data_IF_412195880999
#
_entry.id   IF_412195880999
#
_cell.length_a   1.000
_cell.length_b   1.000
_cell.length_c   1.000
_cell.angle_alpha   90.00
_cell.angle_beta   90.00
_cell.angle_gamma   90.00
#
_symmetry.space_group_name_H-M   'P 1'
#
loop_
_entity.id
_entity.type
_entity.pdbx_description
1 polymer ?
#
# COMPACT_ATOMS: atom_id res chain seq x y z
N UNK A 1 -13.96 6.10 -19.62
CA UNK A 1 -14.82 5.74 -18.54
C UNK A 1 -15.56 6.75 -17.87
N UNK A 2 -16.82 7.21 -17.38
CA UNK A 2 -17.07 8.08 -16.30
C UNK A 2 -16.84 7.84 -14.92
N UNK A 3 -16.91 9.50 -14.35
CA UNK A 3 -16.30 9.40 -13.16
C UNK A 3 -16.60 8.43 -12.17
N UNK A 4 -18.08 8.23 -12.28
CA UNK A 4 -18.56 7.01 -11.09
C UNK A 4 -17.96 5.81 -11.59
N UNK A 5 -17.57 5.09 -12.28
CA UNK A 5 -16.87 4.09 -13.14
C UNK A 5 -15.67 3.71 -12.71
N UNK A 6 -14.73 4.93 -12.57
CA UNK A 6 -13.32 5.44 -11.83
C UNK A 6 -13.68 4.93 -10.47
N UNK A 7 -14.62 5.58 -9.58
CA UNK A 7 -14.55 5.69 -8.22
C UNK A 7 -14.69 4.14 -8.19
N UNK A 8 -16.14 3.53 -8.93
CA UNK A 8 -16.11 1.98 -8.47
C UNK A 8 -15.34 1.10 -8.78
N UNK A 9 -14.47 1.09 -10.06
CA UNK A 9 -12.69 0.70 -10.23
C UNK A 9 -11.52 1.26 -8.58
N UNK A 10 -11.39 2.10 -8.03
CA UNK A 10 -11.19 2.47 -7.12
C UNK A 10 -11.48 2.19 -5.88
N UNK A 11 -12.94 1.57 -5.43
CA UNK A 11 -13.45 0.64 -4.31
C UNK A 11 -12.58 -0.32 -4.33
N UNK A 12 -11.88 -1.37 -5.28
CA UNK A 12 -11.63 -2.10 -5.59
C UNK A 12 -10.15 -2.02 -5.46
N UNK A 13 -9.46 -1.15 -5.40
CA UNK A 13 -7.97 -0.83 -5.15
C UNK A 13 -7.68 -0.29 -3.80
N UNK A 14 -8.61 -0.14 -3.01
CA UNK A 14 -8.38 0.38 -1.59
C UNK A 14 -7.41 -1.14 -0.63
N UNK A 15 -6.42 -0.49 -0.48
CA UNK A 15 -6.23 -0.75 0.80
C UNK A 15 -6.81 -0.24 2.05
N UNK A 16 -8.07 -1.15 2.57
CA UNK A 16 -8.63 -0.04 3.44
C UNK A 16 -7.68 -0.36 5.09
N UNK A 17 -7.45 0.70 5.48
CA UNK A 17 -6.76 1.11 6.54
C UNK A 17 -6.55 1.69 7.63
N UNK A 18 -6.62 0.71 8.61
CA UNK A 18 -6.33 1.30 10.10
C UNK A 18 -5.46 0.88 10.73
N UNK A 19 -4.04 2.61 11.11
CA UNK A 19 -3.08 2.38 11.65
C UNK A 19 -2.69 3.57 12.95
N UNK A 20 -3.99 3.42 13.58
CA UNK A 20 -4.44 4.27 14.92
C UNK A 20 -3.67 3.46 16.37
N UNK A 21 -2.99 4.11 16.97
CA UNK A 21 -2.30 3.15 18.35
C UNK A 21 -3.05 3.01 19.05
N UNK A 22 -4.03 3.43 18.97
CA UNK A 22 -5.56 2.77 19.68
C UNK A 22 -6.15 2.04 19.22
N UNK A 23 -5.93 1.39 18.06
CA UNK A 23 -6.82 0.25 17.55
C UNK A 23 -6.15 -0.80 18.48
N UNK A 24 -7.41 -1.90 18.47
CA UNK A 24 -7.47 -3.10 19.41
C UNK A 24 -8.02 -3.98 18.91
N UNK A 25 -7.69 -5.65 18.98
CA UNK A 25 -8.67 -6.60 18.39
C UNK A 25 -9.75 -6.30 17.77
N UNK A 26 -10.52 -6.03 18.68
CA UNK A 26 -11.93 -6.47 18.71
C UNK A 26 -12.40 -4.84 17.86
N UNK A 27 -11.78 -3.94 17.91
CA UNK A 27 -12.07 -2.67 16.68
C UNK A 27 -11.53 -3.15 15.29
N UNK A 28 -10.42 -4.43 15.12
CA UNK A 28 -10.45 -4.55 14.05
C UNK A 28 -10.93 -5.59 13.54
N UNK A 29 -11.38 -6.23 14.73
CA UNK A 29 -12.99 -7.71 13.62
C UNK A 29 -14.05 -6.81 13.44
N UNK A 30 -14.01 -5.71 14.35
CA UNK A 30 -15.16 -5.11 13.18
C UNK A 30 -15.18 -4.62 12.27
N UNK A 31 -14.17 -4.04 12.17
CA UNK A 31 -13.99 -3.24 10.28
C UNK A 31 -13.66 -4.63 9.49
N UNK A 32 -13.07 -5.67 9.86
CA UNK A 32 -13.46 -7.00 9.04
C UNK A 32 -14.64 -7.50 8.47
N UNK A 33 -15.48 -7.45 9.81
CA UNK A 33 -16.65 -7.71 9.84
C UNK A 33 -17.51 -6.95 8.63
N UNK A 34 -17.25 -5.60 8.56
CA UNK A 34 -17.88 -4.70 7.50
C UNK A 34 -17.46 -4.99 6.45
N UNK A 35 -15.74 -5.30 6.35
CA UNK A 35 -15.81 -5.74 5.15
C UNK A 35 -16.47 -7.30 4.26
N UNK A 36 -16.60 -7.96 5.09
CA UNK A 36 -17.35 -9.55 5.20
C UNK A 36 -18.75 -9.38 4.66
N UNK A 37 -19.47 -8.17 5.47
CA UNK A 37 -21.31 -8.02 5.05
C UNK A 37 -21.30 -6.58 4.17
N UNK A 38 -20.48 -6.35 3.11
CA UNK A 38 -20.44 -5.35 2.09
C UNK A 38 -21.24 -5.12 1.84
N UNK A 39 -21.52 -6.62 0.38
CA UNK A 39 -22.15 -6.48 -0.22
C UNK A 39 -23.55 -6.59 0.55
N UNK A 40 -24.09 -7.14 1.51
CA UNK A 40 -25.48 -7.13 1.71
C UNK A 40 -26.09 -5.39 1.68
N UNK A 41 -25.47 -4.57 1.92
CA UNK A 41 -25.72 -3.13 1.62
C UNK A 41 -25.12 -2.90 0.21
N UNK A 42 -23.95 -3.28 -0.29
CA UNK A 42 -23.55 -2.57 -1.56
C UNK A 42 -23.43 -3.91 -2.65
N UNK A 43 -24.53 -4.31 -3.19
CA UNK A 43 -23.80 -6.09 -3.94
C UNK A 43 -23.28 -5.33 -4.90
N UNK A 44 -23.24 -4.32 -5.79
CA UNK A 44 -22.96 -4.26 -7.04
C UNK A 44 -21.56 -3.53 -7.21
N UNK A 45 -20.86 -3.32 -5.96
CA UNK A 45 -19.80 -2.57 -5.55
C UNK A 45 -18.33 -3.52 -4.98
N UNK A 46 -17.20 -3.64 -6.10
CA UNK A 46 -16.37 -4.35 -5.39
C UNK A 46 -15.68 -4.28 -3.91
N UNK A 47 -15.08 -5.14 -3.34
CA UNK A 47 -14.92 -5.38 -2.38
C UNK A 47 -13.03 -4.76 -2.32
N UNK A 48 -12.82 -3.79 -1.44
CA UNK A 48 -11.84 -3.46 -0.79
C UNK A 48 -10.40 -5.00 -1.36
N UNK A 49 -9.27 -4.10 -1.87
CA UNK A 49 -8.33 -5.11 -2.29
C UNK A 49 -7.65 -5.81 -1.01
N UNK A 50 -7.41 -4.99 0.01
CA UNK A 50 -6.78 -5.75 1.48
C UNK A 50 -7.54 -5.04 2.86
N UNK A 51 -7.33 -5.42 3.96
CA UNK A 51 -7.54 -4.58 5.02
C UNK A 51 -6.13 -4.64 5.59
N UNK A 52 -5.65 -3.36 5.57
CA UNK A 52 -4.28 -2.92 6.21
C UNK A 52 -4.25 -2.74 7.37
N UNK A 53 -3.42 -3.27 8.24
CA UNK A 53 -3.43 -3.08 10.02
C UNK A 53 -2.02 -3.00 9.92
N UNK A 54 -1.58 -2.55 11.72
CA UNK A 54 -0.53 -2.66 12.33
C UNK A 54 0.08 -4.35 12.02
N UNK A 55 0.93 -5.06 12.50
CA UNK A 55 1.42 -6.90 12.59
C UNK A 55 1.22 -6.99 13.38
N UNK A 56 0.79 -6.88 14.83
CA UNK A 56 0.05 -7.61 15.49
C UNK A 56 -1.64 -8.09 15.44
N UNK A 57 -2.00 -7.47 14.58
CA UNK A 57 -3.35 -7.74 14.11
C UNK A 57 -3.73 -8.79 12.87
N UNK A 58 -2.17 -9.27 12.00
CA UNK A 58 -2.48 -9.86 11.19
C UNK A 58 -3.17 -11.26 11.34
N UNK A 59 -3.02 -12.15 12.14
CA UNK A 59 -4.01 -12.94 13.15
C UNK A 59 -5.23 -12.94 13.00
N UNK A 60 -5.80 -11.67 14.08
CA UNK A 60 -6.71 -11.14 13.86
C UNK A 60 -8.02 -10.74 12.63
N UNK A 61 -7.03 -10.37 12.00
CA UNK A 61 -8.02 -10.19 10.00
C UNK A 61 -7.65 -11.25 9.20
N UNK A 62 -6.88 -12.18 9.21
CA UNK A 62 -6.44 -13.63 8.76
C UNK A 62 -7.56 -14.77 9.62
N UNK A 63 -8.30 -14.61 10.72
CA UNK A 63 -9.12 -15.27 11.30
C UNK A 63 -10.41 -14.91 11.18
N UNK A 64 -10.59 -13.67 10.70
CA UNK A 64 -11.89 -12.77 10.99
C UNK A 64 -12.26 -12.82 9.32
N UNK A 65 -11.65 -12.94 8.41
CA UNK A 65 -11.79 -12.48 7.12
C UNK A 65 -12.64 -13.99 6.49
N UNK A 66 -13.49 -13.40 5.55
CA UNK A 66 -14.17 -14.25 4.81
C UNK A 66 -13.68 -14.93 3.55
N UNK A 67 -13.28 -13.40 2.74
CA UNK A 67 -13.43 -13.68 1.29
C UNK A 67 -12.05 -13.66 1.07
N UNK A 68 -11.74 -14.62 0.57
CA UNK A 68 -9.60 -14.27 0.48
C UNK A 68 -9.08 -13.65 -1.02
N UNK A 69 -9.75 -13.22 -0.95
CA UNK A 69 -9.64 -12.08 -2.68
C UNK A 69 -9.30 -10.53 -2.29
N UNK A 70 -9.82 -10.12 -0.55
CA UNK A 70 -9.90 -9.25 0.46
C UNK A 70 -8.36 -9.71 1.10
N UNK A 71 -7.27 -9.61 0.28
CA UNK A 71 -5.86 -9.60 1.28
C UNK A 71 -5.72 -9.04 2.78
N UNK A 72 -4.70 -9.46 3.34
CA UNK A 72 -4.69 -9.35 4.58
C UNK A 72 -3.27 -8.73 4.67
N UNK A 73 -3.42 -7.03 4.39
CA UNK A 73 -2.11 -6.46 4.49
C UNK A 73 -1.55 -5.74 5.92
N UNK A 74 -0.11 -6.15 6.05
CA UNK A 74 0.12 -5.30 7.12
C UNK A 74 1.37 -4.10 7.21
N UNK A 75 1.28 -3.25 8.07
CA UNK A 75 2.82 -2.42 7.96
C UNK A 75 4.13 -3.12 8.92
N UNK A 76 5.25 -3.09 8.09
CA UNK A 76 6.13 -3.97 9.07
C UNK A 76 7.50 -2.91 8.57
N UNK A 77 8.45 -3.73 9.32
CA UNK A 77 9.79 -3.67 9.86
C UNK A 77 9.67 -1.96 10.68
N UNK A 78 9.23 -2.38 11.37
CA UNK A 78 9.48 -0.71 12.43
C UNK A 78 8.83 0.10 11.61
N UNK A 79 7.27 0.04 11.19
CA UNK A 79 7.05 0.84 11.01
C UNK A 79 6.30 2.48 11.88
N UNK A 80 6.25 3.34 11.51
CA UNK A 80 6.27 3.90 10.42
C UNK A 80 8.00 4.41 10.40
N UNK A 81 9.12 4.56 11.39
CA UNK A 81 10.04 4.98 10.86
C UNK A 81 11.43 4.41 10.64
N UNK A 82 11.29 2.92 10.44
CA UNK A 82 12.20 1.75 9.91
C UNK A 82 13.38 2.12 10.67
N UNK A 83 13.27 2.47 11.94
CA UNK A 83 14.51 3.01 13.10
C UNK A 83 14.66 1.94 14.07
N UNK A 84 15.55 0.72 13.52
CA UNK A 84 15.76 -0.15 14.41
C UNK A 84 16.64 -1.28 13.40
N UNK A 85 17.64 -1.86 14.12
CA UNK A 85 18.01 -3.58 13.81
C UNK A 85 17.40 -4.19 11.91
N UNK A 86 18.59 -4.81 11.89
CA UNK A 86 17.49 -5.39 10.39
C UNK A 86 17.20 -6.90 10.91
N UNK A 87 17.69 -7.61 12.31
CA UNK A 87 17.05 -8.74 12.82
C UNK A 87 15.73 -8.41 13.23
N UNK A 88 15.51 -7.21 14.04
CA UNK A 88 14.33 -6.73 13.97
C UNK A 88 13.01 -7.04 13.51
N UNK A 89 13.53 -6.12 12.28
CA UNK A 89 12.85 -6.05 10.71
C UNK A 89 12.25 -7.43 10.54
N UNK A 90 13.15 -8.18 10.60
CA UNK A 90 12.87 -9.44 9.94
C UNK A 90 12.07 -10.35 10.50
N UNK A 91 12.00 -10.13 11.99
CA UNK A 91 11.56 -10.99 13.29
C UNK A 91 10.40 -10.61 12.94
N UNK A 92 9.86 -9.02 12.96
CA UNK A 92 8.70 -8.60 12.89
C UNK A 92 7.74 -8.76 11.34
N UNK A 93 8.52 -8.75 10.33
CA UNK A 93 7.92 -9.23 9.24
C UNK A 93 7.30 -11.16 8.99
N UNK A 94 8.41 -11.76 9.91
CA UNK A 94 8.35 -12.55 9.53
C UNK A 94 6.93 -12.99 10.38
N UNK A 95 6.92 -12.87 11.59
CA UNK A 95 5.56 -13.07 12.61
C UNK A 95 4.44 -12.61 12.10
N UNK A 96 4.35 -11.51 11.31
CA UNK A 96 2.99 -11.09 10.88
C UNK A 96 2.73 -11.82 9.39
N UNK A 97 3.58 -12.44 8.60
CA UNK A 97 3.46 -13.48 7.78
C UNK A 97 2.98 -14.88 8.29
N UNK A 98 3.78 -15.25 9.24
CA UNK A 98 3.10 -16.82 9.49
C UNK A 98 1.74 -16.48 10.52
N UNK A 99 1.80 -15.57 11.12
CA UNK A 99 0.33 -15.30 11.59
C UNK A 99 -0.84 -14.76 10.01
N UNK A 100 -0.47 -15.09 9.05
CA UNK A 100 -1.53 -14.94 7.69
C UNK A 100 -1.77 -13.82 6.97
N UNK A 101 -0.49 -12.74 7.02
CA UNK A 101 -0.29 -11.69 5.83
C UNK A 101 0.18 -12.07 4.39
N UNK A 102 -0.95 -11.79 3.77
CA UNK A 102 -0.77 -11.75 2.45
C UNK A 102 0.44 -10.83 1.74
N UNK A 103 0.36 -9.77 2.43
CA UNK A 103 1.66 -8.22 1.87
C UNK A 103 1.74 -8.04 3.21
N UNK A 104 3.56 -7.23 3.00
CA UNK A 104 3.96 -6.37 3.50
C UNK A 104 4.65 -5.08 3.23
N UNK A 105 4.08 -4.27 4.10
CA UNK A 105 3.96 -2.79 3.93
C UNK A 105 5.88 -1.63 4.46
N UNK A 106 6.96 -1.78 4.29
CA UNK A 106 7.83 -1.56 5.00
C UNK A 106 8.26 -0.52 4.49
N UNK A 107 9.34 0.36 5.06
CA UNK A 107 9.66 1.77 5.32
C UNK A 107 10.84 1.48 4.60
N UNK A 108 11.32 2.06 3.28
CA UNK A 108 13.29 2.20 3.50
C UNK A 108 13.24 2.82 4.50
N UNK A 109 14.91 2.08 4.84
CA UNK A 109 15.74 2.91 5.96
C UNK A 109 16.32 3.99 5.07
N UNK A 110 15.84 5.11 5.66
CA UNK A 110 15.63 5.93 4.85
C UNK A 110 17.32 6.59 6.21
N UNK A 111 17.69 6.13 7.08
CA UNK A 111 18.79 6.95 7.53
C UNK A 111 20.25 6.22 6.54
N UNK A 112 20.21 4.92 6.41
CA UNK A 112 20.95 4.26 5.87
C UNK A 112 20.88 5.15 4.07
N UNK A 113 20.04 5.36 3.18
CA UNK A 113 19.65 6.18 1.66
C UNK A 113 20.26 7.41 2.32
N UNK A 114 19.61 8.37 3.06
CA UNK A 114 20.09 9.73 2.77
C UNK A 114 21.60 9.68 2.87
N UNK A 115 22.44 9.11 4.21
CA UNK A 115 23.93 8.82 4.52
C UNK A 115 24.52 8.14 2.60
N UNK A 116 23.59 8.26 1.80
CA UNK A 116 23.69 7.56 0.92
C UNK A 116 24.80 6.34 0.46
N UNK A 117 24.09 5.27 1.79
CA UNK A 117 24.75 3.86 2.04
C UNK A 117 23.41 3.09 1.23
N UNK A 118 23.49 2.92 0.01
CA UNK A 118 22.40 2.52 -0.96
C UNK A 118 22.78 0.81 -0.99
N UNK A 119 23.84 0.67 -0.58
CA UNK A 119 23.87 -1.00 -0.42
C UNK A 119 23.37 -1.54 1.15
N UNK A 120 23.44 -0.90 2.30
CA UNK A 120 22.65 -1.21 3.35
C UNK A 120 21.07 -1.24 3.50
N UNK A 121 20.62 0.21 2.93
CA UNK A 121 19.33 0.33 2.27
C UNK A 121 18.76 -0.71 1.22
N UNK A 122 19.33 -1.34 0.42
CA UNK A 122 19.45 -2.22 -0.51
C UNK A 122 19.16 -3.51 0.11
N UNK A 123 20.09 -3.61 1.16
CA UNK A 123 20.01 -5.05 1.80
C UNK A 123 18.84 -5.24 3.10
N UNK A 124 18.18 -4.26 3.36
CA UNK A 124 17.46 -4.73 4.16
C UNK A 124 15.92 -4.97 3.26
N UNK A 125 15.56 -4.59 2.41
CA UNK A 125 14.57 -4.62 1.44
C UNK A 125 14.93 -6.53 1.00
N UNK A 126 16.05 -6.85 0.47
CA UNK A 126 16.48 -8.19 -0.45
C UNK A 126 16.25 -9.10 1.31
N UNK A 127 16.66 -8.55 2.20
CA UNK A 127 16.54 -9.40 3.31
C UNK A 127 15.18 -9.85 4.08
N UNK A 128 14.57 -8.75 4.19
CA UNK A 128 13.20 -9.04 4.76
C UNK A 128 12.74 -9.43 3.39
N UNK A 129 12.30 -9.16 2.44
CA UNK A 129 11.50 -9.58 1.44
C UNK A 129 12.07 -11.47 1.33
N UNK A 130 13.36 -11.64 1.25
CA UNK A 130 13.48 -13.14 1.13
C UNK A 130 12.95 -14.11 2.09
N UNK A 131 13.76 -13.85 3.19
CA UNK A 131 12.57 -14.32 4.33
C UNK A 131 11.13 -14.94 4.59
N UNK A 132 10.40 -13.49 4.37
CA UNK A 132 9.07 -13.90 3.98
C UNK A 132 8.95 -14.39 3.09
N UNK A 133 9.13 -14.51 1.89
CA UNK A 133 9.22 -15.35 1.23
C UNK A 133 9.22 -16.95 1.02
N UNK A 134 10.00 -17.06 2.26
CA UNK A 134 10.12 -18.40 2.69
C UNK A 134 8.92 -19.03 2.93
N UNK A 135 8.34 -18.26 3.71
CA UNK A 135 7.02 -18.69 4.43
C UNK A 135 5.92 -18.73 3.75
N UNK A 136 5.72 -17.55 3.27
CA UNK A 136 4.88 -17.78 1.66
C UNK A 136 5.14 -16.95 0.17
N UNK A 137 5.48 -18.52 -0.76
CA UNK A 137 5.87 -17.82 -1.41
C UNK A 137 5.12 -16.10 -2.27
N UNK A 138 3.97 -16.40 -2.32
CA UNK A 138 2.84 -15.55 -2.92
C UNK A 138 2.77 -14.21 -2.16
N UNK A 139 3.85 -13.64 -1.05
CA UNK A 139 3.82 -12.53 -0.14
C UNK A 139 4.21 -11.51 -1.06
N UNK A 140 3.52 -10.83 -1.19
CA UNK A 140 3.90 -9.50 -1.61
C UNK A 140 4.36 -8.21 -0.76
N UNK A 141 6.05 -8.01 -1.27
CA UNK A 141 6.44 -6.84 -0.13
C UNK A 141 6.45 -4.89 -0.93
N UNK A 142 5.57 -4.62 -0.13
CA UNK A 142 5.97 -3.11 -0.53
C UNK A 142 6.88 -2.25 -0.55
N UNK A 143 7.54 -1.71 -0.66
CA UNK A 143 8.47 -0.24 -0.04
C UNK A 143 7.82 0.99 -0.04
N UNK A 144 7.42 1.68 1.23
CA UNK A 144 7.02 3.03 1.23
C UNK A 144 8.65 3.78 1.40
N UNK A 145 8.56 4.60 0.16
CA UNK A 145 9.77 5.47 0.03
C UNK A 145 9.76 6.86 0.48
N UNK A 146 8.79 6.99 1.19
CA UNK A 146 8.37 8.30 2.39
C UNK A 146 8.97 9.57 1.41
N UNK A 147 8.15 9.89 0.27
CA UNK A 147 8.62 10.69 -0.13
C UNK A 147 8.33 12.37 0.39
N UNK A 148 7.80 12.68 1.23
CA UNK A 148 8.25 13.65 1.67
C UNK A 148 9.35 14.11 2.67
N UNK A 149 10.17 12.78 3.32
CA UNK A 149 11.53 13.18 3.50
C UNK A 149 12.28 13.49 2.40
N UNK A 150 12.02 12.42 1.09
CA UNK A 150 13.01 12.12 0.45
C UNK A 150 13.26 13.98 -0.20
N UNK A 151 11.96 14.40 -0.82
CA UNK A 151 11.25 16.18 -1.36
C UNK A 151 12.09 16.21 -2.91
N UNK A 152 13.04 15.98 -3.05
CA UNK A 152 13.99 16.12 -4.41
C UNK A 152 13.34 15.09 -5.49
N UNK A 153 13.14 15.17 -6.43
CA UNK A 153 13.20 14.17 -7.91
C UNK A 153 14.39 13.43 -7.75
N UNK A 154 15.33 14.01 -7.54
CA UNK A 154 16.39 12.85 -8.17
C UNK A 154 16.69 11.65 -6.93
N UNK A 155 16.00 11.93 -5.56
CA UNK A 155 16.61 11.10 -3.94
C UNK A 155 15.03 10.30 -4.33
N UNK A 156 13.89 10.64 -5.03
CA UNK A 156 12.80 9.87 -5.03
C UNK A 156 12.91 9.14 -6.67
N UNK A 157 13.73 9.12 -7.58
CA UNK A 157 14.12 8.35 -8.76
C UNK A 157 15.01 7.61 -7.96
N UNK A 158 15.84 8.13 -7.16
CA UNK A 158 17.14 6.73 -6.82
C UNK A 158 16.40 6.00 -5.82
N UNK A 159 15.86 6.36 -5.23
CA UNK A 159 14.63 5.25 -3.85
C UNK A 159 14.00 4.32 -4.46
N UNK A 160 13.30 4.45 -6.00
CA UNK A 160 11.91 3.88 -6.74
C UNK A 160 13.13 3.18 -7.27
N UNK A 161 13.89 3.11 -8.03
CA UNK A 161 15.23 2.05 -8.56
C UNK A 161 15.43 0.95 -7.35
N UNK A 162 15.92 1.80 -6.49
CA UNK A 162 16.63 0.66 -5.58
C UNK A 162 15.72 -0.02 -5.20
N UNK A 163 14.19 0.35 -4.58
CA UNK A 163 13.35 -0.71 -4.08
C UNK A 163 12.74 -1.54 -5.12
N UNK A 164 12.90 -1.06 -6.30
CA UNK A 164 12.39 -2.19 -7.09
C UNK A 164 13.67 -3.15 -7.77
N UNK A 165 14.70 -2.76 -7.78
CA UNK A 165 15.76 -3.65 -8.02
C UNK A 165 15.90 -4.50 -6.76
N UNK A 166 15.89 -4.11 -5.61
CA UNK A 166 15.70 -5.15 -4.32
C UNK A 166 14.67 -6.09 -3.83
N UNK A 167 13.74 -5.85 -5.22
CA UNK A 167 12.51 -6.58 -5.19
C UNK A 167 10.88 -6.83 -4.96
N UNK A 168 11.06 -5.21 -4.46
CA UNK A 168 9.70 -4.76 -4.24
C UNK A 168 9.00 -5.19 -5.44
N UNK A 169 7.44 -5.63 -5.27
CA UNK A 169 6.57 -5.79 -5.88
C UNK A 169 5.75 -4.40 -5.86
N UNK A 170 5.83 -3.30 -5.09
CA UNK A 170 5.18 -2.14 -5.37
C UNK A 170 6.64 -1.13 -4.32
N UNK A 171 5.84 0.27 -5.29
CA UNK A 171 6.44 1.61 -4.50
C UNK A 171 4.99 2.15 -3.76
N UNK A 172 5.54 2.42 -2.47
CA UNK A 172 4.75 3.64 -2.05
C UNK A 172 4.95 4.55 -1.78
N UNK A 173 4.06 5.40 -1.73
CA UNK A 173 4.83 6.94 -1.46
C UNK A 173 5.19 7.39 -0.37
N UNK A 174 4.25 6.75 1.01
CA UNK A 174 4.46 7.59 1.87
C UNK A 174 3.91 6.76 3.67
N UNK A 175 4.11 6.66 4.80
CA UNK A 175 3.37 6.00 5.90
C UNK A 175 2.33 6.95 6.23
N UNK A 176 2.12 8.22 5.72
CA UNK A 176 0.95 8.96 6.59
C UNK A 176 1.17 9.22 7.60
N UNK A 177 2.34 9.22 8.04
CA UNK A 177 2.84 10.20 9.36
C UNK A 177 3.57 10.73 9.63
N UNK A 178 4.13 11.83 8.31
CA UNK A 178 4.85 12.57 8.09
C UNK A 178 4.02 13.19 6.85
N UNK A 179 4.40 14.95 7.03
CA UNK A 179 4.49 15.63 6.03
C UNK A 179 5.11 16.02 5.57
N UNK A 180 5.44 16.62 4.32
CA UNK A 180 4.00 15.96 3.03
C UNK A 180 3.87 14.72 3.09
N UNK A 181 2.26 14.04 2.64
CA UNK A 181 2.68 12.78 2.26
C UNK A 181 2.39 12.42 0.73
N UNK A 182 1.24 11.56 0.74
CA UNK A 182 1.54 11.65 -1.07
C UNK A 182 1.01 12.94 -1.72
N UNK A 183 2.00 13.00 -2.95
CA UNK A 183 1.56 14.20 -3.56
C UNK A 183 1.64 13.79 -5.09
N UNK A 184 1.00 14.71 -6.20
CA UNK A 184 0.95 14.02 -7.54
C UNK A 184 2.42 14.62 -8.11
N UNK A 185 3.28 15.02 -8.04
CA UNK A 185 4.46 15.16 -8.33
C UNK A 185 5.40 14.06 -8.15
N UNK A 186 5.47 13.46 -6.88
CA UNK A 186 6.00 12.02 -6.49
C UNK A 186 5.16 11.38 -7.04
N UNK A 187 3.88 11.21 -7.24
CA UNK A 187 3.29 10.04 -7.86
C UNK A 187 3.85 9.87 -9.36
N UNK A 188 3.92 11.10 -9.88
CA UNK A 188 3.89 10.72 -10.99
C UNK A 188 5.89 10.48 -11.73
N UNK A 189 6.82 10.93 -10.38
CA UNK A 189 7.79 10.26 -10.77
C UNK A 189 8.36 8.49 -10.68
N UNK A 190 7.84 8.62 -9.46
CA UNK A 190 7.72 7.17 -9.26
C UNK A 190 6.99 6.39 -10.21
N UNK A 191 6.05 6.80 -11.01
CA UNK A 191 5.30 6.00 -12.55
C UNK A 191 6.28 6.28 -13.48
N UNK A 192 6.71 7.21 -13.57
CA UNK A 192 8.03 7.37 -14.53
C UNK A 192 9.10 6.14 -14.74
N UNK A 193 9.22 6.09 -13.45
CA UNK A 193 10.98 5.30 -12.99
C UNK A 193 9.92 3.69 -13.17
N UNK A 194 8.82 3.56 -12.62
CA UNK A 194 7.55 2.27 -12.65
C UNK A 194 7.98 2.25 -14.39
N UNK A 195 7.61 2.83 -15.39
CA UNK A 195 7.39 2.86 -16.72
C UNK A 195 8.84 2.42 -16.94
N UNK A 196 10.10 3.41 -17.02
CA UNK A 196 11.15 2.98 -17.20
C UNK A 196 11.89 1.41 -17.02
N UNK A 197 11.70 1.38 -15.91
CA UNK A 197 12.06 -0.14 -15.28
C UNK A 197 11.20 -1.16 -15.90
N UNK A 198 10.20 -1.19 -16.03
CA UNK A 198 9.41 -2.17 -16.98
C UNK A 198 9.70 -2.56 -18.25
N UNK A 199 9.88 -1.17 -19.15
CA UNK A 199 11.12 -1.50 -20.49
C UNK A 199 12.08 -1.74 -20.73
N UNK A 200 12.93 -1.52 -19.53
CA UNK A 200 14.33 -2.20 -19.61
C UNK A 200 14.50 -3.57 -18.72
N UNK A 201 13.27 -4.26 -17.96
CA UNK A 201 13.47 -5.43 -17.14
C UNK A 201 12.21 -6.41 -17.79
N UNK A 202 11.27 -6.00 -18.45
CA UNK A 202 9.77 -6.87 -18.29
C UNK A 202 8.94 -7.07 -16.76
N UNK A 203 9.46 -6.30 -16.15
CA UNK A 203 8.95 -6.78 -14.63
C UNK A 203 8.26 -6.02 -14.01
N UNK A 204 6.69 -5.95 -13.94
CA UNK A 204 5.76 -5.14 -13.70
C UNK A 204 5.71 -4.40 -11.97
N UNK A 205 5.74 -3.45 -11.73
CA UNK A 205 5.95 -3.12 -10.34
C UNK A 205 4.49 -2.29 -9.97
N UNK A 206 4.13 -2.64 -8.75
CA UNK A 206 2.70 -2.07 -8.56
C UNK A 206 3.29 -0.38 -8.00
N UNK A 207 2.07 0.38 -8.09
CA UNK A 207 2.34 1.84 -7.23
C UNK A 207 1.37 1.53 -6.66
N UNK A 208 1.38 2.02 -5.40
CA UNK A 208 0.51 2.70 -4.16
C UNK A 208 1.02 4.42 -3.70
N UNK A 209 -0.10 5.37 -3.88
CA UNK A 209 -0.49 6.23 -3.13
C UNK A 209 -0.88 5.97 -1.77
N UNK A 210 -0.18 6.76 -0.40
CA UNK A 210 -1.17 6.92 0.53
C UNK A 210 -0.56 7.83 1.17
N UNK A 211 -1.94 8.19 2.18
CA UNK A 211 -1.38 9.30 3.22
C UNK A 211 -2.09 10.67 2.69
N UNK A 212 -2.69 11.38 3.01
CA UNK A 212 -3.33 12.50 2.60
C UNK A 212 -4.49 12.72 1.67
N UNK A 213 -4.95 11.17 0.94
CA UNK A 213 -5.69 11.10 -0.23
C UNK A 213 -7.09 10.14 0.57
N UNK A 214 -8.17 11.46 0.28
CA UNK A 214 -9.25 11.04 1.06
C UNK A 214 -10.40 11.83 -0.08
N UNK A 215 -10.65 12.41 -1.18
CA UNK A 215 -11.76 12.83 -1.68
C UNK A 215 -12.06 11.72 -3.06
N UNK A 216 -12.98 12.01 -3.64
CA UNK A 216 -12.72 11.37 -5.16
C UNK A 216 -12.52 12.23 -6.28
N UNK A 217 -11.90 13.19 -6.19
CA UNK A 217 -11.20 14.27 -6.84
C UNK A 217 -9.32 13.96 -6.59
N UNK A 218 -9.05 13.23 -5.77
CA UNK A 218 -7.65 12.53 -4.95
C UNK A 218 -7.94 11.54 -6.08
N UNK A 219 -8.96 10.60 -5.70
CA UNK A 219 -8.85 9.48 -6.75
C UNK A 219 -8.58 9.61 -8.47
N UNK A 220 -9.29 10.50 -8.97
CA UNK A 220 -9.37 10.77 -10.30
C UNK A 220 -7.63 11.16 -10.26
N UNK A 221 -7.29 12.14 -9.48
CA UNK A 221 -5.89 12.72 -9.69
C UNK A 221 -4.71 11.48 -9.90
N UNK A 222 -4.82 10.66 -8.83
CA UNK A 222 -3.81 9.43 -8.69
C UNK A 222 -4.43 8.75 -9.99
N UNK A 223 -5.44 7.99 -10.34
CA UNK A 223 -6.17 7.34 -11.39
C UNK A 223 -5.29 7.85 -12.97
N UNK A 224 -5.58 9.26 -13.00
CA UNK A 224 -5.11 10.09 -14.14
C UNK A 224 -3.77 9.74 -14.62
N UNK A 225 -2.59 9.92 -13.63
CA UNK A 225 -1.13 9.73 -13.64
C UNK A 225 -0.88 8.38 -14.11
N UNK A 226 -1.29 7.36 -13.82
CA UNK A 226 -1.46 6.07 -13.68
C UNK A 226 -1.60 5.64 -14.99
N UNK A 227 -2.80 6.05 -15.06
CA UNK A 227 -3.09 5.88 -16.67
C UNK A 227 -2.59 6.07 -17.74
N UNK A 228 -2.22 7.26 -17.97
CA UNK A 228 -1.30 8.22 -18.87
C UNK A 228 0.02 7.84 -18.56
N UNK A 229 0.61 7.57 -17.60
CA UNK A 229 1.84 6.82 -17.51
C UNK A 229 2.19 5.55 -18.37
N UNK A 230 1.50 4.77 -16.94
CA UNK A 230 1.92 3.31 -16.84
C UNK A 230 0.94 2.70 -17.71
N UNK A 231 -0.21 3.30 -18.59
CA UNK A 231 -1.56 2.36 -19.49
C UNK A 231 -2.37 1.26 -18.79
N UNK A 232 -3.24 1.06 -19.28
CA UNK A 232 -4.56 0.67 -18.39
C UNK A 232 -3.94 -0.98 -18.11
N UNK A 233 -3.01 -1.70 -18.11
CA UNK A 233 -2.77 -3.03 -17.90
C UNK A 233 -2.23 -2.69 -16.22
N UNK A 234 -1.91 -1.19 -15.39
CA UNK A 234 -2.32 -1.19 -14.48
C UNK A 234 -2.99 -0.81 -13.65
N UNK A 235 -4.38 -0.46 -14.40
CA UNK A 235 -5.60 -0.10 -13.74
C UNK A 235 -6.39 -1.31 -13.05
N UNK A 236 -5.55 -1.94 -12.37
CA UNK A 236 -5.63 -3.75 -11.60
C UNK A 236 -5.31 -3.44 -10.26
N UNK A 237 -5.91 -4.01 -9.45
CA UNK A 237 -5.62 -3.98 -8.16
C UNK A 237 -4.19 -4.43 -7.66
N UNK A 238 -3.72 -5.59 -8.27
CA UNK A 238 -2.26 -6.38 -8.45
C UNK A 238 -1.65 -5.72 -8.55
N UNK A 239 -1.28 -4.14 -9.52
CA UNK A 239 -0.90 -3.10 -9.81
C UNK A 239 -0.68 -1.66 -9.06
N UNK A 240 -1.94 -1.73 -9.05
CA UNK A 240 -2.48 -0.08 -8.73
C UNK A 240 -3.64 -0.26 -7.22
N UNK A 241 -2.92 0.50 -5.65
CA UNK A 241 -3.78 0.24 -4.91
C UNK A 241 -3.58 2.04 -4.04
N UNK A 242 -4.96 2.11 -3.53
CA UNK A 242 -4.37 3.17 -2.39
C UNK A 242 -4.87 3.09 -1.07
N UNK A 243 -3.72 3.42 -0.12
CA UNK A 243 -3.63 3.36 0.91
C UNK A 243 -4.46 4.16 1.93
N UNK A 244 -5.77 3.88 2.06
CA UNK A 244 -6.72 5.18 2.58
C UNK A 244 -7.79 4.51 3.54
N UNK A 245 -8.22 5.01 4.18
CA UNK A 245 -9.18 4.83 5.32
C UNK A 245 -10.60 5.93 4.74
N UNK A 246 -10.66 6.96 4.84
CA UNK A 246 -11.59 7.94 4.46
C UNK A 246 -12.58 7.65 3.11
N UNK A 247 -11.54 7.36 2.33
CA UNK A 247 -11.38 7.49 0.65
C UNK A 247 -12.64 6.32 0.30
N UNK A 248 -12.76 5.56 1.29
CA UNK A 248 -14.23 4.66 0.95
C UNK A 248 -15.62 5.12 1.20
N UNK A 249 -15.56 5.60 2.22
CA UNK A 249 -17.03 6.42 2.47
C UNK A 249 -16.75 7.48 1.61
N UNK A 250 -16.34 8.40 0.99
CA UNK A 250 -16.22 9.29 0.02
C UNK A 250 -16.48 9.12 -1.24
N UNK A 251 -15.96 7.66 -1.60
CA UNK A 251 -16.28 7.43 -2.86
C UNK A 251 -17.81 6.37 -2.80
N UNK A 252 -17.92 6.03 -1.90
CA UNK A 252 -19.59 5.59 -1.90
C UNK A 252 -20.52 6.59 -1.60
N UNK A 253 -20.54 7.70 -1.51
CA UNK A 253 -21.09 8.52 -0.83
C UNK A 253 -21.62 9.06 -2.08
N UNK A 254 -20.25 9.40 -2.95
CA UNK A 254 -20.37 10.17 -4.86
C UNK A 254 -20.50 9.05 -5.37
N UNK A 255 -21.08 7.62 -5.74
CA UNK A 255 -21.46 6.74 -5.87
C UNK A 255 -23.08 6.41 -5.70
N UNK A 256 -23.41 6.69 -4.49
CA UNK A 256 -24.87 6.91 -4.28
C UNK A 256 -25.79 8.19 -4.53
N UNK A 257 -24.63 9.20 -4.35
CA UNK A 257 -25.32 10.48 -4.33
C UNK A 257 -25.83 11.06 -2.90
N UNK A 258 -25.51 10.65 -2.19
CA UNK A 258 -25.82 10.79 -0.38
C UNK A 258 -24.25 10.41 0.66
N UNK A 259 -24.64 11.23 1.52
CA UNK A 259 -23.64 10.89 2.53
C UNK A 259 -23.68 8.96 2.65
N UNK A 260 -22.82 8.90 2.87
CA UNK A 260 -22.33 7.34 3.42
C UNK A 260 -21.45 7.36 4.40
N UNK A 261 -21.69 6.34 5.61
CA UNK A 261 -20.29 6.12 6.90
C UNK A 261 -20.91 4.63 6.88
N UNK A 262 -20.36 3.74 6.04
CA UNK A 262 -20.14 2.60 6.24
C UNK A 262 -18.48 1.66 7.17
N UNK A 263 -17.89 2.31 6.62
CA UNK A 263 -16.35 1.74 7.48
C UNK A 263 -15.77 2.87 8.62
#
# INVERSE_FOLDING_TARGET
MDNKEIYKAVLGMIDLTSLNSTDTPSKITVMTGKVNHFHDSFPDYPLPASICVYPNFAKTVAAARENPDVHVTVVGGCFPASQSTLPVKIAECTAAVSDGADEVDIVLALNSFLEKNYEAARREIVEIGSTIRTINPAVLLKVILETGALQEKALIEDASYLAMEAGADFIKTSTGKMQPAATPEAAQIMCDCIRTYHAKTGRMVGFKPAGGISTPEDALTYWNIVSNTLGKAWLDKRYFRFGASRMANNLLSALEDRPVKYY
#
